data_IF_649599427490
#
_entry.id   IF_649599427490
#
_cell.length_a   1.000
_cell.length_b   1.000
_cell.length_c   1.000
_cell.angle_alpha   90.00
_cell.angle_beta   90.00
_cell.angle_gamma   90.00
#
_symmetry.space_group_name_H-M   'P 1'
#
loop_
_entity.id
_entity.type
_entity.pdbx_description
1 polymer ?
#
# COMPACT_ATOMS: atom_id res chain seq x y z
N UNK A 1 9.41 44.47 -38.53
CA UNK A 1 9.52 44.52 -37.41
C UNK A 1 9.16 43.73 -36.42
N UNK A 2 9.88 42.61 -35.75
CA UNK A 2 9.50 41.56 -34.84
C UNK A 2 8.84 42.41 -33.68
N UNK A 3 8.18 41.87 -33.12
CA UNK A 3 7.35 42.29 -31.89
C UNK A 3 7.35 41.08 -31.11
N UNK A 4 7.83 40.20 -30.09
CA UNK A 4 8.10 39.45 -29.48
C UNK A 4 6.81 40.06 -28.25
N UNK A 5 5.87 38.59 -28.37
CA UNK A 5 4.84 38.73 -27.00
C UNK A 5 5.47 38.12 -25.77
N UNK A 6 5.82 38.50 -24.49
CA UNK A 6 6.24 37.63 -23.62
C UNK A 6 5.15 37.62 -22.87
N UNK A 7 4.31 36.26 -22.67
CA UNK A 7 3.59 35.69 -21.72
C UNK A 7 3.89 35.25 -20.28
N UNK A 8 4.21 36.01 -19.62
CA UNK A 8 4.30 35.33 -17.99
C UNK A 8 3.21 34.53 -17.50
N UNK A 9 3.23 33.57 -17.50
CA UNK A 9 2.57 32.51 -17.52
C UNK A 9 3.16 32.24 -15.34
N UNK A 10 2.70 32.86 -14.95
CA UNK A 10 2.84 32.33 -13.24
C UNK A 10 2.60 30.97 -12.78
N UNK A 11 3.72 30.00 -12.86
CA UNK A 11 3.12 28.72 -12.37
C UNK A 11 3.16 28.99 -11.04
N UNK A 12 1.69 28.34 -10.21
CA UNK A 12 1.13 28.36 -9.05
C UNK A 12 2.25 26.73 -8.81
N UNK A 13 3.04 26.39 -8.55
CA UNK A 13 3.59 25.07 -7.98
C UNK A 13 2.24 24.56 -6.74
N UNK A 14 1.06 24.50 -7.33
CA UNK A 14 0.49 23.63 -6.31
C UNK A 14 0.77 22.31 -6.18
N UNK A 15 1.53 22.51 -5.01
CA UNK A 15 2.46 21.01 -4.06
C UNK A 15 1.05 20.67 -4.14
N UNK A 16 0.60 19.21 -5.16
CA UNK A 16 -0.04 17.95 -5.28
C UNK A 16 0.40 17.37 -4.50
N UNK A 17 0.35 17.07 -2.65
CA UNK A 17 0.65 16.21 -2.04
C UNK A 17 -0.48 15.17 -2.71
N UNK A 18 0.15 14.73 -3.17
CA UNK A 18 -0.58 13.04 -3.91
C UNK A 18 -1.25 12.52 -2.85
N UNK A 19 -2.34 12.56 -2.88
CA UNK A 19 -3.64 11.71 -1.73
C UNK A 19 -3.77 11.17 -2.40
N UNK A 20 -2.98 9.72 -1.67
CA UNK A 20 -3.59 8.48 -1.88
C UNK A 20 -5.38 8.10 -1.23
N UNK A 21 -6.25 8.47 -2.32
CA UNK A 21 -7.58 8.58 -2.02
C UNK A 21 -7.62 7.29 -2.33
N UNK A 22 -7.17 6.34 -1.73
CA UNK A 22 -8.57 5.10 -1.12
C UNK A 22 -9.27 5.68 -0.74
N UNK A 23 -10.43 5.92 -1.10
CA UNK A 23 -11.66 6.78 -0.58
C UNK A 23 -12.44 6.07 0.82
N UNK A 24 -11.71 4.86 1.16
CA UNK A 24 -11.70 4.13 2.58
C UNK A 24 -11.00 4.22 3.72
N UNK A 25 -9.56 4.93 3.41
CA UNK A 25 -8.57 4.49 4.58
C UNK A 25 -9.01 5.40 5.65
N UNK A 26 -9.71 6.27 5.56
CA UNK A 26 -9.57 7.05 6.53
C UNK A 26 -8.81 8.15 7.28
N UNK A 27 -9.02 8.97 8.34
CA UNK A 27 -7.99 9.19 9.53
C UNK A 27 -6.69 7.61 9.35
N UNK A 28 -6.85 6.31 8.80
CA UNK A 28 -5.63 5.40 8.91
C UNK A 28 -4.44 5.88 7.74
N UNK A 29 -4.69 6.49 6.93
CA UNK A 29 -3.83 7.30 6.03
C UNK A 29 -2.49 7.73 6.36
N UNK A 30 -3.01 8.40 7.22
CA UNK A 30 -1.70 9.02 8.30
C UNK A 30 -0.59 8.30 8.89
N UNK A 31 -0.60 6.43 8.91
CA UNK A 31 0.28 5.43 9.43
C UNK A 31 0.86 5.34 8.41
N UNK A 32 1.94 5.27 8.67
CA UNK A 32 2.94 3.98 8.33
C UNK A 32 3.25 3.00 8.73
N UNK A 33 2.50 2.60 9.80
CA UNK A 33 2.52 1.12 10.43
C UNK A 33 1.92 1.14 11.43
N UNK A 34 0.64 -0.09 11.21
CA UNK A 34 -0.54 -0.12 12.03
C UNK A 34 -0.83 -1.96 12.05
N UNK A 35 -0.49 -1.64 13.56
CA UNK A 35 -1.35 -3.25 14.04
C UNK A 35 -2.00 -3.64 15.11
N UNK A 36 -2.58 -4.44 14.89
CA UNK A 36 -3.88 -4.95 15.61
C UNK A 36 -2.74 -5.13 17.68
N UNK A 37 -2.09 -5.95 17.37
CA UNK A 37 -1.52 -7.13 18.24
C UNK A 37 0.03 -6.85 18.87
N UNK A 38 0.49 -5.70 18.33
CA UNK A 38 1.72 -5.05 18.42
C UNK A 38 2.88 -4.99 17.24
N UNK A 39 3.70 -4.18 16.99
CA UNK A 39 4.50 -4.15 16.34
C UNK A 39 5.91 -4.51 17.16
N UNK A 40 7.50 -4.87 16.42
CA UNK A 40 8.19 -5.21 17.22
C UNK A 40 8.85 -4.80 15.55
N UNK A 41 10.15 -4.02 16.00
CA UNK A 41 11.17 -3.70 14.78
C UNK A 41 12.32 -4.24 15.70
N UNK A 42 13.43 -4.78 14.63
CA UNK A 42 14.99 -5.24 14.94
C UNK A 42 15.15 -4.65 14.07
N UNK A 43 16.92 -3.59 14.39
CA UNK A 43 17.22 -2.79 13.51
C UNK A 43 17.15 -1.66 13.18
N UNK A 44 18.16 -1.02 12.34
CA UNK A 44 17.98 0.33 11.89
C UNK A 44 16.61 0.38 10.96
N UNK A 45 15.59 0.88 11.27
CA UNK A 45 13.97 1.14 10.21
C UNK A 45 13.67 2.56 10.47
N UNK A 46 13.32 2.70 9.21
CA UNK A 46 12.72 4.34 9.12
C UNK A 46 11.30 3.81 8.82
N UNK A 47 10.46 4.42 9.13
CA UNK A 47 9.16 5.08 9.01
C UNK A 47 8.50 6.03 8.21
N UNK A 48 8.17 6.90 7.22
CA UNK A 48 7.75 7.91 6.90
C UNK A 48 6.05 7.85 7.35
N UNK A 49 5.49 8.50 8.41
CA UNK A 49 3.95 8.53 8.90
C UNK A 49 3.84 8.22 10.38
N UNK A 50 2.72 7.98 10.94
CA UNK A 50 2.56 7.52 12.41
C UNK A 50 2.52 5.97 12.60
N UNK A 51 3.52 6.04 13.59
CA UNK A 51 2.89 4.38 14.46
C UNK A 51 1.80 3.88 15.10
N UNK A 52 1.25 3.12 14.67
CA UNK A 52 -0.36 2.62 15.63
C UNK A 52 -0.15 1.41 16.01
N UNK A 53 -0.44 0.82 17.22
CA UNK A 53 -1.09 -0.49 17.63
C UNK A 53 -2.52 -0.12 18.57
N UNK A 54 -3.58 -0.84 17.70
CA UNK A 54 -4.47 -0.97 18.86
C UNK A 54 -4.52 -1.30 19.94
N UNK A 55 -5.09 -1.26 20.96
CA UNK A 55 -5.00 -1.49 22.22
C UNK A 55 -6.44 -2.28 22.69
N UNK A 56 -6.53 -3.55 22.61
CA UNK A 56 -7.83 -4.37 22.86
C UNK A 56 -7.34 -4.84 24.07
N UNK A 57 -8.46 -4.38 25.19
CA UNK A 57 -8.47 -5.07 27.04
C UNK A 57 -7.78 -6.28 26.61
N UNK A 58 -8.64 -7.45 25.74
CA UNK A 58 -8.35 -8.77 26.16
C UNK A 58 -7.05 -9.21 24.81
N UNK A 59 -5.89 -8.77 24.23
CA UNK A 59 -4.90 -8.45 23.51
C UNK A 59 -3.57 -7.41 24.03
N UNK A 60 -2.73 -8.16 25.04
CA UNK A 60 -1.23 -7.31 25.19
C UNK A 60 -0.59 -7.15 23.58
N UNK A 61 -1.09 -5.44 23.71
CA UNK A 61 -0.62 -5.16 22.34
C UNK A 61 0.35 -4.08 22.86
N UNK A 62 1.67 -4.15 22.41
CA UNK A 62 3.04 -3.20 22.72
C UNK A 62 3.94 -3.22 21.32
N UNK A 63 4.74 -1.65 20.90
CA UNK A 63 5.49 -1.65 20.08
C UNK A 63 7.17 -1.47 20.98
N UNK A 64 7.49 -2.46 20.52
CA UNK A 64 9.32 -2.03 21.10
C UNK A 64 10.17 -2.03 19.88
N UNK A 65 11.12 -1.33 20.28
CA UNK A 65 11.85 -0.92 19.07
C UNK A 65 11.63 0.37 18.46
N UNK A 66 10.64 1.14 18.93
CA UNK A 66 9.99 2.31 18.46
C UNK A 66 9.68 3.34 19.30
N UNK A 67 10.27 3.73 20.37
CA UNK A 67 9.92 4.65 20.59
C UNK A 67 9.36 6.32 20.16
N UNK A 68 8.44 7.02 20.02
CA UNK A 68 7.15 7.10 21.39
C UNK A 68 5.92 5.92 20.55
N UNK A 69 5.53 5.14 20.73
CA UNK A 69 4.36 4.35 20.17
C UNK A 69 3.18 4.70 20.47
N UNK A 70 2.42 5.28 20.00
CA UNK A 70 1.01 5.48 19.73
C UNK A 70 -0.27 4.39 19.84
N UNK A 71 -1.10 4.69 20.63
CA UNK A 71 -1.99 3.70 20.51
C UNK A 71 -3.28 4.14 19.75
N UNK A 72 -4.07 3.62 18.87
CA UNK A 72 -5.55 4.16 17.87
C UNK A 72 -5.82 3.04 17.63
N UNK A 73 -7.31 3.45 16.88
CA UNK A 73 -8.49 2.72 16.66
C UNK A 73 -8.07 1.66 14.86
N UNK A 74 -8.55 0.72 14.54
CA UNK A 74 -8.46 -0.05 13.56
C UNK A 74 -9.40 -0.25 12.43
N UNK A 75 -10.58 0.71 12.85
CA UNK A 75 -11.79 0.70 12.50
C UNK A 75 -11.83 1.50 11.04
N UNK A 76 -11.05 2.18 10.21
CA UNK A 76 -10.81 2.50 9.14
C UNK A 76 -10.20 2.01 7.91
N UNK A 77 -8.65 1.00 9.08
CA UNK A 77 -8.27 0.23 8.11
C UNK A 77 -8.82 -0.97 7.77
N UNK A 78 -9.71 -1.57 8.98
CA UNK A 78 -10.41 -2.49 8.53
C UNK A 78 -12.06 -2.42 7.51
N UNK A 79 -12.20 -1.09 7.28
CA UNK A 79 -13.54 -0.52 6.28
C UNK A 79 -12.56 -0.54 5.16
N UNK A 80 -11.37 -0.33 5.13
CA UNK A 80 -10.75 -0.42 3.80
C UNK A 80 -10.50 -1.79 3.12
N UNK A 81 -10.36 -2.26 4.08
CA UNK A 81 -9.75 -3.99 3.93
C UNK A 81 -11.59 -4.61 3.33
N UNK A 82 -12.16 -4.34 4.01
CA UNK A 82 -13.63 -5.14 3.51
C UNK A 82 -14.21 -3.98 2.02
N UNK A 83 -13.62 -3.15 1.85
CA UNK A 83 -13.89 -2.52 0.83
C UNK A 83 -13.21 -3.40 -0.42
N UNK A 84 -12.13 -3.24 0.17
CA UNK A 84 -10.95 -3.88 -1.24
C UNK A 84 -11.44 -5.21 -1.59
N UNK A 85 -11.92 -5.97 -0.36
CA UNK A 85 -12.52 -7.51 -0.77
C UNK A 85 -13.80 -7.80 -1.47
N UNK A 86 -14.44 -6.76 -1.46
CA UNK A 86 -15.89 -6.51 -2.34
C UNK A 86 -15.96 -6.20 -3.74
N UNK A 87 -14.55 -5.60 -4.02
CA UNK A 87 -14.34 -5.35 -5.40
C UNK A 87 -14.80 -6.03 -6.36
N UNK A 88 -15.80 -6.27 -7.46
CA UNK A 88 -16.11 -6.77 -8.35
C UNK A 88 -15.47 -7.03 -9.50
N UNK A 89 -15.86 -7.73 -10.15
CA UNK A 89 -14.63 -8.35 -11.56
C UNK A 89 -13.48 -8.06 -11.85
N UNK A 90 -12.93 -9.03 -10.76
CA UNK A 90 -11.73 -9.20 -11.25
C UNK A 90 -11.15 -10.55 -12.11
N UNK A 91 -9.59 -9.99 -12.74
CA UNK A 91 -8.63 -10.84 -13.53
C UNK A 91 -7.95 -11.93 -12.43
N UNK A 92 -8.71 -13.46 -12.02
CA UNK A 92 -8.22 -14.24 -11.95
C UNK A 92 -6.96 -15.03 -12.19
N UNK A 93 -6.17 -14.63 -11.06
CA UNK A 93 -4.83 -15.45 -11.63
C UNK A 93 -4.37 -16.03 -10.77
N UNK A 94 -3.03 -17.24 -10.96
CA UNK A 94 -2.99 -18.45 -10.08
C UNK A 94 -0.91 -18.03 -10.35
N UNK A 95 -0.77 -18.21 -8.59
CA UNK A 95 0.54 -18.53 -8.15
C UNK A 95 1.62 -17.21 -8.47
N UNK A 96 1.90 -16.62 -9.62
CA UNK A 96 2.84 -15.64 -9.82
C UNK A 96 2.16 -14.14 -10.16
N UNK A 97 3.01 -13.11 -9.52
CA UNK A 97 2.39 -11.70 -9.43
C UNK A 97 3.66 -11.26 -10.48
N UNK A 98 4.70 -11.49 -10.55
CA UNK A 98 6.10 -11.07 -11.08
C UNK A 98 6.13 -11.45 -12.38
N UNK A 99 6.67 -10.38 -13.34
CA UNK A 99 7.05 -10.59 -14.75
C UNK A 99 5.97 -9.60 -15.14
N UNK A 100 4.35 -9.90 -14.48
CA UNK A 100 3.39 -8.99 -15.41
C UNK A 100 3.45 -7.45 -15.55
N UNK A 101 3.18 -7.28 -16.96
CA UNK A 101 2.35 -5.38 -16.41
C UNK A 101 1.64 -5.61 -16.74
N UNK A 102 0.79 -4.71 -15.54
CA UNK A 102 -0.76 -4.50 -15.10
C UNK A 102 -1.57 -3.03 -15.14
N UNK A 103 -2.14 -2.89 -16.01
CA UNK A 103 -2.87 -1.88 -16.32
C UNK A 103 -3.89 -1.68 -14.95
N UNK A 104 -4.62 -0.21 -14.59
CA UNK A 104 -5.35 -0.10 -12.92
C UNK A 104 -6.66 -1.59 -13.59
N UNK A 105 -6.52 -2.15 -12.73
CA UNK A 105 -7.99 -3.24 -12.47
C UNK A 105 -7.74 -3.56 -11.19
N UNK A 106 -8.75 -4.64 -10.93
CA UNK A 106 -8.75 -5.41 -10.23
C UNK A 106 -8.00 -6.76 -10.05
N UNK A 107 -7.67 -7.62 -9.14
CA UNK A 107 -6.81 -8.53 -9.80
C UNK A 107 -6.86 -9.63 -8.61
N UNK A 108 -7.15 -11.03 -8.75
CA UNK A 108 -7.72 -11.90 -7.61
C UNK A 108 -6.53 -13.22 -7.89
N UNK A 109 -6.31 -13.72 -6.84
CA UNK A 109 -5.57 -14.48 -6.12
C UNK A 109 -6.13 -15.66 -6.01
N UNK A 110 -6.87 -16.89 -5.97
CA UNK A 110 -7.60 -17.46 -4.93
C UNK A 110 -7.29 -18.09 -3.59
N UNK A 111 -5.97 -18.25 -3.81
CA UNK A 111 -5.16 -19.12 -2.95
C UNK A 111 -3.76 -18.29 -2.59
N UNK A 112 -2.66 -18.59 -2.40
CA UNK A 112 -1.34 -17.41 -2.61
C UNK A 112 -1.07 -17.04 -3.86
N UNK A 113 -0.02 -15.86 -3.64
CA UNK A 113 1.12 -15.09 -4.92
C UNK A 113 1.87 -14.88 -4.17
N UNK A 114 2.61 -15.30 -5.52
CA UNK A 114 4.03 -14.85 -5.36
C UNK A 114 5.04 -13.82 -5.96
N UNK A 115 5.71 -13.00 -5.97
CA UNK A 115 6.49 -11.90 -6.93
C UNK A 115 7.97 -12.61 -6.37
N UNK A 116 8.02 -13.50 -7.53
CA UNK A 116 9.56 -13.38 -7.88
C UNK A 116 10.44 -12.34 -8.52
N UNK A 117 9.84 -12.30 -9.06
CA UNK A 117 10.39 -11.45 -10.30
C UNK A 117 9.20 -10.16 -10.25
N UNK A 118 10.29 -8.75 -11.17
CA UNK A 118 9.48 -7.38 -10.78
C UNK A 118 8.13 -7.47 -11.46
N UNK A 119 7.19 -6.81 -10.38
CA UNK A 119 5.70 -6.28 -11.13
C UNK A 119 5.74 -4.88 -11.38
N UNK A 120 5.34 -4.79 -12.69
CA UNK A 120 5.39 -3.59 -13.35
C UNK A 120 3.55 -3.21 -13.37
N UNK A 121 3.82 -1.65 -12.66
CA UNK A 121 2.82 -1.07 -12.79
C UNK A 121 2.04 0.25 -13.87
N UNK A 122 1.43 -0.61 -14.44
CA UNK A 122 1.79 0.60 -16.09
C UNK A 122 0.28 1.46 -15.53
N UNK A 123 0.76 2.92 -14.93
CA UNK A 123 -0.22 3.59 -14.76
C UNK A 123 -0.89 4.25 -16.39
N UNK A 124 -1.46 4.64 -16.12
CA UNK A 124 -1.96 6.19 -17.78
C UNK A 124 -1.85 7.23 -17.58
N UNK A 125 -1.30 7.57 -16.60
CA UNK A 125 -0.56 8.88 -15.72
C UNK A 125 -1.87 9.89 -15.30
N UNK A 126 -2.66 9.18 -14.62
CA UNK A 126 -4.35 9.59 -14.36
C UNK A 126 -4.22 9.56 -12.55
N UNK A 127 -4.88 10.71 -12.12
CA UNK A 127 -4.52 10.28 -10.57
C UNK A 127 -5.43 9.28 -9.96
N UNK A 128 -6.36 8.76 -10.98
CA UNK A 128 -7.16 7.53 -10.90
C UNK A 128 -6.95 6.58 -10.92
N UNK A 129 -5.87 6.27 -11.14
CA UNK A 129 -5.03 4.64 -11.89
C UNK A 129 -5.05 3.96 -10.23
N UNK A 130 -5.52 2.74 -10.18
CA UNK A 130 -5.68 1.88 -8.92
C UNK A 130 -5.46 0.87 -8.80
N UNK A 131 -4.83 -0.11 -8.14
CA UNK A 131 -4.21 -1.67 -8.52
C UNK A 131 -4.78 -2.25 -7.75
N UNK A 132 -5.78 -3.18 -7.54
CA UNK A 132 -5.77 -3.42 -6.12
C UNK A 132 -5.64 -5.46 -6.19
N UNK A 133 -5.14 -5.89 -5.80
CA UNK A 133 -4.58 -7.44 -5.29
C UNK A 133 -5.61 -8.33 -4.62
N UNK A 134 -6.68 -8.66 -4.71
CA UNK A 134 -7.13 -10.12 -3.44
C UNK A 134 -6.36 -10.87 -3.14
N UNK A 135 -6.07 -11.10 -2.35
CA UNK A 135 -5.10 -12.67 -2.08
C UNK A 135 -5.56 -13.33 -1.40
N UNK A 136 -6.18 -14.64 -1.55
CA UNK A 136 -7.23 -15.31 -0.75
C UNK A 136 -6.01 -16.35 0.33
N UNK A 137 -4.94 -15.90 0.63
CA UNK A 137 -4.06 -16.49 1.21
C UNK A 137 -2.38 -15.37 1.59
N UNK A 138 -1.60 -16.39 1.51
CA UNK A 138 -0.37 -15.62 1.97
C UNK A 138 0.55 -14.57 0.60
N UNK A 139 0.97 -13.29 0.43
CA UNK A 139 1.54 -12.95 -0.43
C UNK A 139 2.97 -13.06 -0.41
N UNK A 140 4.04 -13.53 -0.92
CA UNK A 140 5.26 -14.00 -0.56
C UNK A 140 5.96 -13.61 -1.70
N UNK A 141 6.90 -12.58 -1.02
CA UNK A 141 8.45 -11.94 -1.86
C UNK A 141 9.37 -12.25 -2.14
N UNK A 142 9.75 -13.60 -3.47
CA UNK A 142 11.74 -13.73 -3.20
C UNK A 142 12.23 -12.66 -2.96
N UNK A 143 13.33 -12.36 -1.55
CA UNK A 143 14.56 -11.53 -1.84
C UNK A 143 15.32 -11.70 -2.86
N UNK A 144 15.87 -11.18 -3.53
CA UNK A 144 17.33 -11.79 -4.73
C UNK A 144 18.17 -12.14 -4.17
N UNK A 145 18.33 -12.95 -3.01
CA UNK A 145 19.68 -13.34 -2.38
C UNK A 145 19.15 -15.01 -2.05
N UNK A 146 19.21 -15.93 -3.39
CA UNK A 146 19.06 -17.27 -2.74
C UNK A 146 17.83 -17.41 -2.11
N UNK A 147 16.51 -18.57 -2.53
CA UNK A 147 15.72 -19.29 -1.26
C UNK A 147 14.74 -19.71 -2.01
N UNK A 148 14.07 -19.26 -3.50
CA UNK A 148 13.16 -19.14 -3.67
C UNK A 148 12.42 -20.74 -3.70
N UNK A 149 13.40 -21.69 -4.44
CA UNK A 149 12.85 -23.12 -4.91
C UNK A 149 13.09 -24.11 -3.86
N UNK A 150 13.25 -23.84 -2.32
CA UNK A 150 13.31 -24.90 -1.33
C UNK A 150 12.40 -25.14 -0.29
N UNK A 151 10.82 -24.54 -0.76
CA UNK A 151 9.41 -25.05 0.11
C UNK A 151 8.39 -25.88 -1.25
#
# INVERSE_FOLDING_TARGET
>A
MRSTALLTVLANAASVLGQFNMSGLGPAYQFGCLSLSGITNTGLTTITGDMGAAINPLLASSITGFPPGISVSLADATTAFTTVTTLTNPTIFTGELGGLTSTPSVHKFLSFAQLTTALTLLGTGSSADAWYFQIGSTLVHCFRLKGCNER
#
